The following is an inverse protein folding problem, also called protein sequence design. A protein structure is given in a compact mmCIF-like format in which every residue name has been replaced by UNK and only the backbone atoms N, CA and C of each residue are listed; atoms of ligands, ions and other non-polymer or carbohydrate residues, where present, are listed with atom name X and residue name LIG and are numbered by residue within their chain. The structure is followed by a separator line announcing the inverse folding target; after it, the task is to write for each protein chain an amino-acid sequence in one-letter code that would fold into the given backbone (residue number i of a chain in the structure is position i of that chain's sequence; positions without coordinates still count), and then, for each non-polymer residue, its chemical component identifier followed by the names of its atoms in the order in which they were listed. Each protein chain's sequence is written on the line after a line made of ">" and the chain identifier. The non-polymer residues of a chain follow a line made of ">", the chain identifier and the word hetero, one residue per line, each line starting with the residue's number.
data_IF_435172488867
#
_entry.id   IF_435172488867
#
_cell.length_a   1.000
_cell.length_b   1.000
_cell.length_c   1.000
_cell.angle_alpha   90.00
_cell.angle_beta   90.00
_cell.angle_gamma   90.00
#
_symmetry.space_group_name_H-M   'P 1'
#
loop_
_entity.id
_entity.type
_entity.pdbx_description
1 polymer ?
#
# COMPACT_ATOMS: atom_id res chain seq x y z
N UNK A 1 11.56 -5.19 7.03
CA UNK A 1 9.88 -4.70 7.33
C UNK A 1 10.16 -4.52 5.26
N UNK A 2 8.93 -4.44 4.96
CA UNK A 2 8.88 -4.99 3.66
C UNK A 2 8.79 -3.91 2.91
N UNK A 3 9.68 -3.87 1.69
CA UNK A 3 10.72 -3.51 0.90
C UNK A 3 10.24 -3.88 -0.59
N UNK A 4 9.74 -4.76 -0.51
CA UNK A 4 9.45 -5.49 -2.06
C UNK A 4 8.06 -6.35 -1.96
N UNK A 5 7.46 -5.94 -2.83
CA UNK A 5 5.90 -6.62 -3.13
C UNK A 5 5.94 -7.45 -4.26
N UNK A 6 5.15 -8.45 -4.68
CA UNK A 6 4.69 -9.05 -5.99
C UNK A 6 3.18 -8.42 -6.59
N UNK A 7 3.63 -7.52 -7.34
CA UNK A 7 1.75 -6.98 -8.02
C UNK A 7 2.02 -7.56 -8.90
N UNK A 8 1.31 -8.87 -8.94
CA UNK A 8 1.11 -9.74 -10.47
C UNK A 8 -0.32 -9.52 -11.14
N UNK A 9 -1.50 -9.12 -10.13
CA UNK A 9 -2.45 -9.25 -10.79
C UNK A 9 -3.15 -8.57 -11.75
N UNK A 10 -3.59 -8.74 -13.14
CA UNK A 10 -4.23 -7.95 -13.87
C UNK A 10 -5.44 -7.21 -13.24
N UNK A 11 -5.30 -5.51 -13.32
CA UNK A 11 -6.50 -4.63 -12.68
C UNK A 11 -7.49 -5.06 -13.22
N UNK A 12 -8.40 -6.12 -14.15
CA UNK A 12 -9.52 -6.46 -14.47
C UNK A 12 -9.38 -7.74 -12.86
N UNK A 13 -8.97 -8.53 -13.09
CA UNK A 13 -8.51 -9.57 -11.66
C UNK A 13 -8.85 -8.65 -10.55
N UNK A 14 -8.40 -7.32 -9.99
CA UNK A 14 -8.33 -6.82 -8.56
C UNK A 14 -9.86 -6.04 -8.53
N UNK A 15 -10.30 -5.56 -10.05
CA UNK A 15 -11.75 -5.08 -9.66
C UNK A 15 -12.94 -6.32 -9.38
N UNK A 16 -12.84 -7.36 -9.55
CA UNK A 16 -13.82 -8.64 -9.30
C UNK A 16 -13.62 -8.96 -8.01
N UNK A 17 -12.38 -9.03 -8.10
CA UNK A 17 -12.03 -9.71 -6.49
C UNK A 17 -12.39 -8.63 -5.04
N UNK A 18 -11.81 -7.22 -5.38
CA UNK A 18 -12.04 -6.63 -4.72
C UNK A 18 -13.60 -5.28 -4.79
N UNK A 19 -14.56 -5.44 -5.40
CA UNK A 19 -15.41 -5.07 -5.79
C UNK A 19 -15.86 -3.84 -6.22
N UNK A 20 -14.90 -3.82 -6.88
CA UNK A 20 -14.43 -2.01 -7.64
C UNK A 20 -15.36 -1.60 -8.32
N UNK A 21 -15.93 -0.69 -7.95
CA UNK A 21 -16.91 -0.15 -9.04
C UNK A 21 -16.65 1.00 -9.54
N UNK A 22 -15.40 1.61 -9.55
CA UNK A 22 -15.04 2.67 -10.68
C UNK A 22 -13.30 2.39 -10.88
N UNK A 23 -12.95 1.85 -11.20
CA UNK A 23 -11.45 1.85 -12.58
C UNK A 23 -11.13 3.03 -12.48
N UNK A 24 -10.31 3.56 -11.92
CA UNK A 24 -9.11 5.23 -12.05
C UNK A 24 -7.57 4.82 -12.72
N UNK A 25 -7.37 3.32 -12.95
CA UNK A 25 -6.13 3.50 -13.34
C UNK A 25 -5.96 4.05 -14.75
N UNK A 26 -6.37 4.58 -15.36
CA UNK A 26 -6.28 5.28 -16.85
C UNK A 26 -6.21 6.80 -16.48
N UNK A 27 -6.59 7.63 -15.09
CA UNK A 27 -5.82 8.96 -14.67
C UNK A 27 -5.32 9.46 -15.20
N UNK A 28 -4.60 10.46 -15.65
CA UNK A 28 -3.45 11.13 -15.45
C UNK A 28 -2.85 11.24 -13.90
N UNK A 29 -1.42 10.62 -13.51
CA UNK A 29 -0.73 10.80 -12.44
C UNK A 29 0.65 10.92 -12.30
N UNK A 30 1.16 12.19 -11.95
CA UNK A 30 2.46 12.14 -11.54
C UNK A 30 3.28 11.22 -11.63
N UNK A 31 4.17 10.58 -11.83
CA UNK A 31 5.42 10.43 -11.07
C UNK A 31 6.36 11.18 -10.44
N UNK A 32 7.61 10.09 -9.58
CA UNK A 32 8.63 11.01 -8.89
C UNK A 32 9.64 9.97 -9.22
N UNK A 33 9.32 9.31 -10.16
CA UNK A 33 10.62 8.14 -10.86
C UNK A 33 11.01 9.70 -12.02
N UNK A 34 12.79 9.60 -12.04
CA UNK A 34 13.55 10.89 -13.09
C UNK A 34 13.39 9.88 -14.42
N UNK A 35 13.46 7.88 -14.39
CA UNK A 35 13.46 7.48 -15.56
C UNK A 35 11.82 7.04 -15.49
N UNK A 36 10.80 6.91 -16.99
CA UNK A 36 9.97 5.84 -16.63
C UNK A 36 9.85 4.88 -16.28
N UNK A 37 8.72 4.24 -15.43
CA UNK A 37 8.63 3.10 -14.42
C UNK A 37 8.71 1.73 -15.58
N UNK A 38 9.48 0.82 -14.98
CA UNK A 38 9.55 -0.57 -16.04
C UNK A 38 9.62 -1.50 -14.69
N UNK A 39 8.03 -1.89 -15.26
CA UNK A 39 7.46 -2.74 -16.67
C UNK A 39 6.26 -1.29 -16.04
N UNK A 40 5.22 -0.65 -16.63
CA UNK A 40 4.59 0.14 -16.93
C UNK A 40 3.57 0.24 -15.79
N UNK A 41 3.24 1.52 -15.21
CA UNK A 41 2.40 1.50 -13.93
C UNK A 41 1.00 0.50 -14.31
N UNK A 42 0.60 0.13 -13.43
CA UNK A 42 -0.64 -0.78 -13.60
C UNK A 42 -0.31 -2.20 -14.24
N UNK A 43 0.44 -2.09 -14.99
CA UNK A 43 1.22 -3.95 -15.93
C UNK A 43 1.99 -4.85 -14.21
N UNK A 44 1.43 -6.54 -14.28
CA UNK A 44 2.04 -7.46 -13.91
C UNK A 44 3.69 -6.98 -13.34
N UNK A 45 3.86 -6.81 -11.84
CA UNK A 45 5.31 -6.64 -11.38
C UNK A 45 5.50 -7.31 -10.51
N UNK A 46 6.31 -8.33 -10.71
CA UNK A 46 6.71 -9.24 -9.68
C UNK A 46 7.90 -9.02 -8.81
N UNK A 47 8.49 -7.77 -8.90
CA UNK A 47 9.09 -7.30 -8.24
C UNK A 47 9.13 -5.42 -7.90
N UNK A 48 8.00 -5.79 -7.34
CA UNK A 48 7.41 -4.14 -7.37
C UNK A 48 8.21 -3.80 -6.04
N UNK A 49 8.59 -2.24 -5.77
CA UNK A 49 9.74 -1.50 -5.93
C UNK A 49 9.18 -0.61 -4.70
N UNK A 50 10.04 0.42 -3.80
CA UNK A 50 9.75 1.83 -3.54
C UNK A 50 9.53 2.27 -4.77
N UNK A 51 8.63 3.60 -4.39
CA UNK A 51 8.23 5.10 -5.53
C UNK A 51 7.69 4.72 -6.87
N UNK A 52 7.69 3.04 -7.25
CA UNK A 52 6.89 2.75 -8.38
C UNK A 52 5.30 3.50 -8.02
N UNK A 53 4.47 3.11 -8.43
CA UNK A 53 3.07 3.29 -8.94
C UNK A 53 2.28 1.83 -9.26
N UNK A 54 1.24 1.14 -7.90
CA UNK A 54 1.15 0.65 -7.58
C UNK A 54 -0.51 0.62 -7.99
N UNK A 55 -1.42 -0.71 -8.56
CA UNK A 55 -3.08 -0.58 -8.12
C UNK A 55 -2.98 -0.92 -6.75
N UNK A 56 -3.91 0.21 -6.33
CA UNK A 56 -4.41 0.71 -4.85
C UNK A 56 -5.81 0.34 -4.64
N UNK A 57 -6.72 -0.46 -3.81
CA UNK A 57 -8.02 0.25 -3.82
C UNK A 57 -8.81 1.21 -2.88
N UNK A 58 -9.02 1.90 -2.93
CA UNK A 58 -9.36 3.19 -1.94
C UNK A 58 -11.37 3.24 -2.06
N UNK A 59 -11.67 3.72 -1.06
CA UNK A 59 -13.24 4.28 -1.00
C UNK A 59 -13.55 5.47 -0.66
N UNK A 60 -14.19 5.79 -1.45
CA UNK A 60 -13.79 7.64 -1.61
C UNK A 60 -15.44 8.20 -1.49
N UNK A 61 -15.73 9.28 -0.80
CA UNK A 61 -17.17 9.84 -1.41
C UNK A 61 -16.48 10.72 -2.88
N UNK A 62 -17.66 10.39 -3.83
CA UNK A 62 -17.64 11.29 -4.92
C UNK A 62 -17.28 12.63 -5.21
N UNK A 63 -16.74 13.16 -5.76
CA UNK A 63 -16.22 14.62 -5.99
C UNK A 63 -17.30 15.44 -6.73
N UNK A 64 -18.10 16.09 -5.66
CA UNK A 64 -19.33 16.85 -6.53
C UNK A 64 -18.72 17.87 -7.34
N UNK A 65 -19.47 18.01 -8.11
CA UNK A 65 -18.93 19.45 -9.42
C UNK A 65 -19.99 20.77 -8.08
N UNK A 66 -18.81 21.61 -8.35
CA UNK A 66 -19.00 22.92 -7.28
C UNK A 66 -20.20 23.54 -8.06
N UNK A 67 -20.92 22.96 -9.57
CA UNK A 67 -22.21 23.89 -9.77
C UNK A 67 -22.99 23.07 -9.53
N UNK A 68 -23.13 22.09 -9.37
CA UNK A 68 -24.23 21.40 -9.10
C UNK A 68 -25.74 21.69 -8.22
N UNK A 69 -26.72 21.91 -8.46
CA UNK A 69 -27.84 22.73 -8.09
C UNK A 69 -28.55 21.56 -7.00
N UNK A 70 -28.35 20.57 -6.90
CA UNK A 70 -29.02 19.61 -5.97
C UNK A 70 -28.75 19.76 -4.78
N UNK A 71 -28.70 20.41 -3.96
CA UNK A 71 -28.27 20.66 -2.18
C UNK A 71 -29.21 19.81 -1.41
N UNK A 72 -30.26 19.15 -2.11
CA UNK A 72 -31.62 18.57 -1.26
C UNK A 72 -31.27 17.12 -1.41
N UNK A 73 -30.61 16.43 -1.53
CA UNK A 73 -30.12 15.41 -1.88
C UNK A 73 -29.38 14.34 -1.02
N UNK A 74 -29.09 14.01 -0.08
CA UNK A 74 -28.48 13.14 0.58
C UNK A 74 -26.98 12.78 -0.70
N UNK A 75 -25.74 12.90 0.65
CA UNK A 75 -24.56 12.82 -0.27
C UNK A 75 -24.70 11.20 -0.92
N UNK A 76 -24.24 11.46 -2.25
CA UNK A 76 -23.90 10.20 -2.75
C UNK A 76 -23.02 9.59 -2.22
N UNK A 77 -23.57 7.87 -2.13
CA UNK A 77 -22.60 6.91 -0.69
C UNK A 77 -20.96 7.39 -1.73
N UNK A 78 -20.37 6.43 -0.94
CA UNK A 78 -18.91 6.28 -1.01
C UNK A 78 -18.58 4.98 -2.07
N UNK A 79 -17.76 5.40 -2.83
CA UNK A 79 -17.59 4.22 -4.22
C UNK A 79 -16.18 3.76 -3.66
N UNK A 80 -15.98 2.42 -4.38
CA UNK A 80 -15.02 1.52 -4.01
C UNK A 80 -14.06 1.87 -5.55
N UNK A 81 -12.89 2.14 -5.66
CA UNK A 81 -12.14 2.38 -6.45
C UNK A 81 -10.37 1.99 -6.30
N UNK A 82 -9.90 1.67 -8.09
CA UNK A 82 -8.80 0.78 -8.25
C UNK A 82 -8.06 2.22 -8.72
N UNK A 83 -6.98 2.40 -8.28
CA UNK A 83 -6.14 3.55 -8.02
C UNK A 83 -4.67 3.26 -8.34
N UNK A 84 -3.76 3.87 -9.66
CA UNK A 84 -2.55 3.84 -9.49
C UNK A 84 -1.82 5.22 -8.64
N UNK A 85 -1.20 4.55 -7.02
CA UNK A 85 -0.54 5.40 -6.00
C UNK A 85 0.61 4.99 -5.83
N UNK A 86 1.62 5.80 -5.79
CA UNK A 86 3.45 6.07 -5.67
C UNK A 86 3.52 5.26 -4.81
N UNK A 87 4.46 4.35 -4.61
CA UNK A 87 4.89 3.99 -3.05
C UNK A 87 5.74 4.33 -2.46
N UNK A 88 5.63 5.29 -1.12
CA UNK A 88 6.15 6.27 -0.21
C UNK A 88 5.47 7.02 -0.39
N UNK A 89 4.93 7.41 1.01
CA UNK A 89 3.72 8.63 1.64
C UNK A 89 4.86 9.65 1.39
N UNK A 90 3.75 10.71 0.55
CA UNK A 90 4.29 12.22 0.91
C UNK A 90 3.44 12.83 1.71
N UNK A 91 3.58 13.50 2.80
CA UNK A 91 2.84 13.94 3.76
C UNK A 91 2.00 15.47 2.80
N UNK A 92 0.80 15.68 3.48
CA UNK A 92 0.13 16.87 2.23
C UNK A 92 1.05 18.16 2.72
N UNK A 93 1.50 18.41 3.78
CA UNK A 93 2.17 19.68 4.00
C UNK A 93 3.82 19.44 4.10
N UNK A 94 3.95 18.07 2.95
CA UNK A 94 5.73 18.56 2.81
C UNK A 94 5.81 19.37 1.87
N UNK A 95 7.46 20.03 1.63
CA UNK A 95 7.29 21.08 0.62
C UNK A 95 8.21 20.12 -0.61
N UNK A 96 8.61 19.49 -0.39
CA UNK A 96 8.72 18.50 -1.51
C UNK A 96 8.68 16.66 -1.46
N UNK A 97 9.10 16.15 -2.63
CA UNK A 97 8.74 14.32 -2.47
C UNK A 97 10.36 13.55 -2.70
N UNK A 98 10.84 14.08 -2.07
CA UNK A 98 12.78 13.77 -1.57
C UNK A 98 12.42 12.66 -0.39
N UNK A 99 11.17 12.72 0.65
CA UNK A 99 11.05 11.74 1.82
C UNK A 99 10.31 10.54 1.13
N UNK A 100 9.80 10.42 0.17
CA UNK A 100 8.73 9.59 -0.36
C UNK A 100 9.49 8.35 0.19
N UNK A 101 10.80 7.94 -0.41
CA UNK A 101 11.40 6.53 -0.65
C UNK A 101 11.80 5.93 1.15
N UNK A 102 11.50 7.13 2.03
CA UNK A 102 12.12 6.63 3.53
C UNK A 102 10.72 6.33 4.06
N UNK A 103 9.53 6.63 3.75
CA UNK A 103 7.87 6.68 4.22
C UNK A 103 6.89 5.73 3.63
N UNK A 104 8.06 4.68 3.19
CA UNK A 104 6.87 3.35 2.26
C UNK A 104 6.48 2.51 3.77
N UNK A 105 6.50 2.86 4.79
CA UNK A 105 5.71 2.04 5.96
C UNK A 105 5.47 2.85 7.11
N UNK A 106 4.14 2.57 7.67
CA UNK A 106 3.68 3.09 8.90
C UNK A 106 4.17 2.09 9.94
N UNK A 107 4.40 2.53 11.07
CA UNK A 107 4.10 1.28 11.80
C UNK A 107 2.69 1.08 12.76
N UNK A 108 2.35 0.81 13.00
CA UNK A 108 1.03 0.29 13.58
C UNK A 108 0.92 1.18 14.98
N UNK A 109 2.00 0.68 15.46
CA UNK A 109 1.96 1.13 17.34
C UNK A 109 2.17 2.68 16.95
N UNK A 110 2.28 3.25 15.60
CA UNK A 110 2.81 4.75 15.93
C UNK A 110 2.06 5.59 15.25
N UNK A 111 0.69 4.80 14.70
CA UNK A 111 -0.03 5.93 13.15
C UNK A 111 -1.01 6.43 13.78
N UNK A 112 -1.36 6.53 14.94
CA UNK A 112 -1.88 7.29 15.80
C UNK A 112 -1.12 8.94 16.12
N UNK A 113 0.42 8.45 16.88
CA UNK A 113 1.07 9.84 17.05
C UNK A 113 1.59 10.29 16.38
N UNK A 114 2.04 10.00 15.11
CA UNK A 114 3.10 10.46 13.71
C UNK A 114 2.05 11.25 13.09
N UNK A 115 2.42 12.66 13.13
CA UNK A 115 1.69 13.83 12.18
C UNK A 115 1.60 13.81 10.67
N UNK A 116 2.51 12.97 10.34
CA UNK A 116 2.66 12.16 8.93
C UNK A 116 1.72 11.43 8.44
N UNK A 117 0.78 10.51 9.63
CA UNK A 117 0.17 9.33 9.25
C UNK A 117 -1.06 9.27 9.73
N UNK A 118 -1.16 10.04 11.27
CA UNK A 118 -2.58 10.61 11.93
C UNK A 118 -3.25 10.66 11.29
N UNK A 119 -3.42 11.73 10.23
CA UNK A 119 -4.41 12.18 9.08
C UNK A 119 -5.10 11.48 7.85
N UNK A 120 -4.08 10.67 7.50
CA UNK A 120 -4.28 9.29 6.62
C UNK A 120 -5.26 8.55 7.13
N UNK A 121 -4.50 7.74 8.36
CA UNK A 121 -4.91 7.01 9.49
C UNK A 121 -6.72 7.19 9.30
N UNK A 122 -6.90 8.38 9.99
CA UNK A 122 -8.28 8.84 10.10
C UNK A 122 -9.33 9.04 8.97
N UNK A 123 -8.62 8.71 7.98
CA UNK A 123 -9.81 8.79 6.72
C UNK A 123 -9.38 8.07 5.26
N UNK A 124 -8.55 8.07 4.82
CA UNK A 124 -7.12 7.85 3.91
C UNK A 124 -6.56 6.62 3.86
N UNK A 125 -7.90 5.55 4.64
CA UNK A 125 -7.14 3.59 4.11
C UNK A 125 -7.69 3.39 2.93
N UNK A 126 -6.47 2.44 2.73
CA UNK A 126 -6.59 1.60 1.06
C UNK A 126 -5.92 0.24 1.44
N UNK A 127 -6.28 -0.59 0.69
CA UNK A 127 -5.48 -1.47 0.77
C UNK A 127 -4.88 -2.59 -0.48
N UNK A 128 -3.81 -2.75 -0.15
CA UNK A 128 -2.78 -3.27 -1.41
C UNK A 128 -2.32 -4.35 -1.61
N UNK A 129 -2.59 -4.81 -3.16
CA UNK A 129 -3.30 -6.03 -3.49
C UNK A 129 -1.94 -6.33 -3.68
N UNK A 130 -1.24 -7.85 -3.38
CA UNK A 130 0.03 -8.49 -3.55
C UNK A 130 -0.14 -9.76 -3.60
N UNK A 131 0.42 -10.95 -4.37
CA UNK A 131 0.49 -12.54 -4.47
C UNK A 131 1.29 -12.60 -3.32
N UNK A 132 2.07 -11.64 -3.07
CA UNK A 132 3.22 -11.78 -1.83
C UNK A 132 3.85 -11.00 -1.31
N UNK A 133 4.62 -10.60 -0.07
CA UNK A 133 5.80 -9.67 -0.36
C UNK A 133 6.95 -10.44 0.07
N UNK A 134 8.39 -10.00 0.15
CA UNK A 134 9.66 -10.24 -0.04
C UNK A 134 10.13 -9.97 1.34
N UNK A 135 10.88 -10.75 2.23
CA UNK A 135 11.65 -10.11 3.47
C UNK A 135 13.07 -11.04 3.02
N UNK A 136 13.98 -10.43 3.98
CA UNK A 136 15.45 -10.78 4.08
C UNK A 136 15.89 -11.52 5.09
N UNK A 137 16.00 -12.83 5.03
CA UNK A 137 16.81 -13.55 6.25
C UNK A 137 18.27 -13.52 6.55
N UNK A 138 18.54 -12.94 7.14
CA UNK A 138 20.11 -12.84 7.99
C UNK A 138 20.41 -14.23 7.94
N UNK A 139 21.23 -14.43 7.27
CA UNK A 139 22.14 -16.30 7.68
C UNK A 139 23.74 -16.52 8.00
N UNK A 140 23.61 -17.36 8.75
CA UNK A 140 24.95 -17.46 9.47
C UNK A 140 26.44 -17.38 8.67
N UNK A 141 26.17 -17.43 7.45
CA UNK A 141 27.31 -17.52 6.29
C UNK A 141 27.94 -15.91 5.88
N UNK A 142 29.07 -15.72 6.09
CA UNK A 142 29.96 -14.49 5.43
C UNK A 142 29.44 -13.95 4.05
N UNK A 143 29.23 -12.40 4.04
CA UNK A 143 29.35 -12.64 2.55
C UNK A 143 30.36 -11.75 1.97
N UNK A 144 30.82 -11.94 0.71
CA UNK A 144 32.21 -11.32 0.38
C UNK A 144 32.51 -9.80 1.38
N UNK A 145 31.25 -9.17 1.45
CA UNK A 145 31.92 -7.95 1.97
C UNK A 145 31.43 -8.20 3.60
N UNK A 146 31.96 -9.28 4.45
CA UNK A 146 32.18 -10.00 5.69
C UNK A 146 30.79 -9.43 6.38
N UNK A 147 29.65 -9.24 5.65
CA UNK A 147 28.08 -8.97 5.95
C UNK A 147 27.46 -10.28 5.98
N UNK A 148 26.46 -10.54 6.98
CA UNK A 148 25.47 -12.12 6.69
C UNK A 148 25.33 -11.94 5.19
N UNK A 149 25.16 -13.15 4.92
CA UNK A 149 24.49 -13.17 3.65
C UNK A 149 23.35 -13.28 3.67
N UNK A 150 22.36 -12.43 2.55
CA UNK A 150 20.94 -12.63 2.94
C UNK A 150 19.97 -13.71 2.24
N UNK A 151 18.99 -14.30 2.46
CA UNK A 151 18.00 -14.97 1.48
C UNK A 151 16.72 -14.30 1.61
N UNK A 152 16.58 -14.58 0.28
CA UNK A 152 15.03 -14.06 0.05
C UNK A 152 13.97 -14.47 0.32
N UNK A 153 13.03 -13.88 0.86
CA UNK A 153 11.84 -14.90 0.39
C UNK A 153 10.70 -14.62 0.30
N UNK A 154 9.64 -15.20 -0.39
CA UNK A 154 8.51 -14.55 -0.92
C UNK A 154 7.79 -15.33 0.34
N UNK A 155 6.78 -14.34 1.21
CA UNK A 155 6.04 -14.50 1.86
C UNK A 155 4.54 -14.05 1.13
N UNK A 156 3.74 -15.56 1.01
CA UNK A 156 2.44 -15.59 0.78
C UNK A 156 1.09 -16.23 1.58
N UNK A 157 -0.03 -16.68 1.43
CA UNK A 157 -1.06 -16.83 2.15
C UNK A 157 -1.13 -18.19 1.54
N UNK A 158 -1.47 -19.48 2.88
CA UNK A 158 -1.21 -20.92 2.85
C UNK A 158 -2.21 -21.57 1.76
N UNK A 159 -3.50 -20.71 1.66
CA UNK A 159 -4.29 -21.10 1.11
C UNK A 159 -4.83 -20.29 -0.74
N UNK A 160 -3.03 -19.61 -0.84
CA UNK A 160 -3.17 -19.23 -2.04
C UNK A 160 -4.17 -18.11 -2.45
N UNK A 161 -4.79 -17.16 -1.49
CA UNK A 161 -5.17 -16.13 -1.98
C UNK A 161 -4.56 -14.76 -2.00
N UNK A 162 -5.26 -13.87 -2.54
CA UNK A 162 -4.75 -12.53 -2.63
C UNK A 162 -4.25 -11.78 -1.35
N UNK A 163 -2.67 -11.75 -1.34
CA UNK A 163 -2.56 -10.51 -0.08
C UNK A 163 -3.23 -9.20 -0.10
N UNK A 164 -4.30 -9.06 0.94
CA UNK A 164 -4.48 -7.25 0.62
C UNK A 164 -3.85 -6.79 2.11
N UNK A 165 -2.79 -6.15 1.87
CA UNK A 165 -1.97 -5.08 2.86
C UNK A 165 -2.62 -3.98 3.41
N UNK A 166 -3.12 -3.90 4.46
CA UNK A 166 -3.75 -2.60 5.23
C UNK A 166 -2.82 -1.18 4.57
N UNK A 167 -3.34 -0.12 3.73
CA UNK A 167 -2.08 1.02 3.55
C UNK A 167 -3.27 2.37 3.96
N UNK A 168 -2.48 3.03 4.12
CA UNK A 168 -2.76 4.66 4.24
C UNK A 168 -2.24 5.22 2.84
N UNK A 169 -2.88 6.58 2.82
CA UNK A 169 -2.67 7.44 1.78
C UNK A 169 -3.18 8.38 1.99
N UNK A 170 -2.46 9.32 1.06
CA UNK A 170 -2.38 10.57 0.80
C UNK A 170 -1.94 11.81 -0.34
N UNK A 171 -2.71 12.91 -0.35
CA UNK A 171 -2.51 13.92 -1.73
C UNK A 171 -1.73 14.81 -1.61
N UNK A 172 -0.69 14.56 -2.12
CA UNK A 172 0.16 16.26 -2.31
C UNK A 172 -0.30 16.78 -3.25
N UNK A 173 -0.43 18.08 -3.47
CA UNK A 173 -0.46 19.16 -4.47
C UNK A 173 1.34 19.96 -4.39
N UNK A 174 1.61 19.85 -5.71
CA UNK A 174 3.31 20.44 -5.90
C UNK A 174 3.06 21.76 -5.86
N UNK A 175 3.53 22.27 -4.98
CA UNK A 175 3.16 23.65 -4.49
C UNK A 175 3.98 24.98 -5.66
N UNK A 176 5.04 24.12 -6.85
CA UNK A 176 5.34 24.53 -7.98
C UNK A 176 4.75 24.27 -8.90
N UNK A 177 3.89 23.55 -8.96
CA UNK A 177 2.69 23.61 -10.01
C UNK A 177 1.32 24.39 -10.40
N UNK A 178 0.82 24.74 -11.12
CA UNK A 178 -0.20 25.71 -11.24
C UNK A 178 -1.63 24.84 -10.57
N UNK A 179 -2.77 24.84 -10.12
CA UNK A 179 -3.33 24.30 -9.75
C UNK A 179 -4.25 23.63 -10.19
N UNK A 180 -4.71 23.70 -11.58
CA UNK A 180 -5.35 23.47 -12.67
C UNK A 180 -4.78 22.34 -13.34
N UNK A 181 -3.28 22.30 -13.19
CA UNK A 181 -2.80 21.07 -13.51
C UNK A 181 -2.96 20.03 -13.31
N UNK A 182 -3.12 18.88 -14.27
CA UNK A 182 -3.74 17.48 -14.42
C UNK A 182 -2.83 16.84 -13.71
N UNK A 183 -1.35 17.32 -13.23
CA UNK A 183 -0.51 16.73 -13.50
C UNK A 183 0.44 17.25 -11.34
N UNK A 184 -0.84 18.39 -11.20
CA UNK A 184 -0.31 19.06 -9.74
C UNK A 184 -0.83 18.18 -8.61
N UNK A 185 -1.35 17.31 -8.64
CA UNK A 185 -1.09 16.37 -7.58
C UNK A 185 -0.51 14.93 -7.98
N UNK A 186 -0.36 14.47 -6.50
CA UNK A 186 0.66 13.02 -6.36
C UNK A 186 -0.44 12.58 -5.33
N UNK A 187 -1.11 11.00 -5.95
CA UNK A 187 -1.62 10.39 -4.94
C UNK A 187 -0.67 9.40 -4.26
N UNK A 188 -0.10 8.96 -2.98
CA UNK A 188 1.15 8.39 -2.64
C UNK A 188 0.39 7.57 -1.48
N UNK A 189 1.16 6.69 -1.30
CA UNK A 189 0.91 5.33 0.20
C UNK A 189 1.82 4.86 0.79
N UNK A 190 1.54 4.47 2.18
CA UNK A 190 2.36 3.84 2.78
C UNK A 190 1.56 2.82 3.53
N UNK A 191 2.59 1.03 3.24
CA UNK A 191 2.08 -0.19 3.86
C UNK A 191 1.85 0.14 5.32
N UNK A 192 0.85 -0.61 6.52
CA UNK A 192 0.94 -0.48 7.46
C UNK A 192 1.23 -1.95 7.92
N UNK A 193 2.44 -1.43 8.81
CA UNK A 193 3.09 -3.05 9.20
C UNK A 193 3.03 -3.06 10.32
N UNK A 194 3.00 -4.68 10.78
CA UNK A 194 2.84 -4.77 12.39
C UNK A 194 4.20 -5.52 12.60
N UNK A 195 3.87 -6.44 14.30
CA UNK A 195 4.69 -7.09 14.70
C UNK A 195 4.64 -8.41 13.38
N UNK A 196 6.00 -8.98 13.39
CA UNK A 196 5.62 -10.43 12.53
C UNK A 196 5.48 -11.54 13.32
N UNK A 197 4.03 -12.12 12.66
CA UNK A 197 4.10 -13.51 13.09
C UNK A 197 5.07 -14.59 13.72
N UNK A 198 4.60 -15.07 15.07
CA UNK A 198 5.71 -16.33 15.69
C UNK A 198 6.25 -17.23 14.52
N UNK A 199 5.23 -17.57 13.63
CA UNK A 199 6.18 -18.47 12.24
C UNK A 199 6.94 -17.50 11.66
N UNK A 200 6.76 -16.74 11.57
CA UNK A 200 7.98 -15.29 10.26
C UNK A 200 8.99 -14.88 11.02
N UNK A 201 8.59 -14.84 12.25
CA UNK A 201 9.66 -13.65 13.46
C UNK A 201 10.98 -14.21 13.42
N UNK A 202 11.57 -15.40 12.49
CA UNK A 202 12.90 -15.88 11.98
C UNK A 202 13.68 -15.49 11.11
N UNK A 203 12.65 -14.79 10.12
CA UNK A 203 12.67 -14.18 8.60
C UNK A 203 13.40 -12.83 9.42
N UNK A 204 12.13 -11.65 9.66
CA UNK A 204 12.43 -10.63 9.92
C UNK A 204 11.09 -10.49 11.01
N UNK A 205 11.43 -9.58 12.37
CA UNK A 205 10.86 -8.88 13.01
C UNK A 205 9.31 -8.32 12.75
N UNK A 206 9.05 -8.09 11.57
CA UNK A 206 8.27 -7.39 11.29
C UNK A 206 7.41 -7.68 9.95
N UNK A 207 6.29 -7.55 9.62
CA UNK A 207 5.12 -7.85 8.61
C UNK A 207 4.27 -6.72 7.95
N UNK A 208 3.69 -6.82 6.64
CA UNK A 208 2.92 -5.68 6.58
C UNK A 208 1.28 -6.18 7.15
N UNK A 209 0.14 -5.09 7.89
CA UNK A 209 -0.56 -5.87 8.28
C UNK A 209 -1.16 -6.48 7.09
N UNK A 210 -1.82 -7.69 6.86
CA UNK A 210 -2.37 -8.39 5.72
C UNK A 210 -3.73 -8.32 6.51
N UNK A 211 -5.23 -7.80 5.63
CA UNK A 211 -6.72 -7.59 6.59
C UNK A 211 -7.32 -8.73 5.75
N UNK A 212 -7.90 -9.69 6.30
CA UNK A 212 -9.04 -10.79 5.91
C UNK A 212 -10.26 -10.21 5.35
N UNK A 213 -10.74 -10.33 4.68
CA UNK A 213 -11.45 -10.13 3.14
C UNK A 213 -12.90 -9.14 4.29
N UNK A 214 -13.17 -9.99 5.45
CA UNK A 214 -15.15 -9.53 6.35
C UNK A 214 -13.99 -8.36 7.13
N UNK A 215 -12.40 -7.75 6.64
CA UNK A 215 -12.41 -6.70 7.53
C UNK A 215 -12.34 -5.42 6.47
N UNK A 216 -12.16 -5.49 5.25
CA UNK A 216 -11.92 -4.51 4.20
C UNK A 216 -13.07 -3.72 3.88
N UNK A 217 -14.14 -3.71 4.01
CA UNK A 217 -15.30 -3.02 4.13
C UNK A 217 -14.79 -1.91 5.63
N UNK A 218 -15.14 -2.40 6.15
CA UNK A 218 -14.52 -1.31 7.49
C UNK A 218 -13.41 -0.74 7.52
N UNK A 219 -12.26 -1.57 6.95
CA UNK A 219 -11.31 -0.75 6.55
C UNK A 219 -10.87 0.38 6.02
N UNK A 220 -11.57 0.68 4.81
CA UNK A 220 -12.11 1.25 3.67
C UNK A 220 -13.04 2.54 3.83
N UNK A 221 -14.35 2.11 4.52
CA UNK A 221 -15.07 3.17 4.97
C UNK A 221 -14.10 4.57 5.03
N UNK A 222 -14.62 5.22 4.47
CA UNK A 222 -14.42 6.51 4.58
C UNK A 222 -15.15 7.91 5.59
N UNK A 223 -16.31 7.34 6.49
CA UNK A 223 -16.64 7.48 7.07
C UNK A 223 -16.20 7.33 8.87
N UNK A 224 -15.62 5.86 8.16
CA UNK A 224 -14.58 5.28 10.09
C UNK A 224 -13.94 6.38 10.24
N UNK A 225 -14.38 6.43 11.68
CA UNK A 225 -13.10 7.02 12.29
C UNK A 225 -11.75 6.33 13.13
N UNK A 226 -11.17 6.64 13.54
CA UNK A 226 -9.93 5.93 14.41
C UNK A 226 -10.55 4.95 15.23
N UNK A 227 -11.41 5.60 16.14
CA UNK A 227 -12.23 4.35 16.79
C UNK A 227 -13.04 2.70 16.15
N UNK A 228 -13.32 3.21 15.40
CA UNK A 228 -13.94 2.00 14.08
C UNK A 228 -12.88 1.24 13.56
N UNK A 229 -11.54 1.44 13.78
CA UNK A 229 -10.80 0.60 13.04
C UNK A 229 -9.21 0.39 13.48
N UNK A 230 -9.38 0.70 15.16
CA UNK A 230 -8.59 0.41 15.82
C UNK A 230 -7.96 -0.80 16.00
N UNK A 231 -9.10 -1.79 16.36
CA UNK A 231 -8.71 -3.21 16.82
C UNK A 231 -8.03 -3.91 15.35
N UNK A 232 -8.38 -3.28 14.04
CA UNK A 232 -7.68 -3.60 12.86
C UNK A 232 -6.10 -3.75 12.87
N UNK A 233 -5.36 -2.70 13.69
CA UNK A 233 -4.18 -2.73 13.51
C UNK A 233 -3.30 -3.27 14.57
N UNK A 234 -4.09 -3.58 15.66
CA UNK A 234 -3.38 -4.81 16.80
C UNK A 234 -2.78 -5.56 15.93
N UNK A 235 -1.37 -6.06 16.81
CA UNK A 235 -0.50 -7.06 16.53
C UNK A 235 -1.37 -8.48 16.96
N UNK A 236 -1.37 -9.33 15.86
CA UNK A 236 -2.02 -10.51 15.48
C UNK A 236 -0.89 -11.81 16.46
N UNK A 237 -0.72 -11.14 17.30
CA UNK A 237 0.55 -12.34 18.03
C UNK A 237 -0.29 -13.48 17.98
N UNK A 238 -0.88 -13.74 18.24
CA UNK A 238 -1.68 -15.12 18.18
C UNK A 238 -2.22 -16.16 16.83
N UNK A 239 -2.31 -14.90 15.97
CA UNK A 239 -2.29 -15.90 14.47
C UNK A 239 -0.84 -16.47 14.30
N UNK A 240 -0.95 -17.44 14.14
CA UNK A 240 0.28 -18.01 13.20
C UNK A 240 0.07 -19.10 12.00
N UNK A 241 0.24 -19.44 10.61
CA UNK A 241 0.56 -20.33 9.81
C UNK A 241 -0.82 -19.72 8.73
N UNK A 242 -1.22 -18.43 8.73
CA UNK A 242 -1.81 -17.86 7.54
C UNK A 242 -0.66 -17.17 6.45
N UNK A 243 0.74 -17.77 6.61
CA UNK A 243 1.30 -17.67 5.79
C UNK A 243 2.42 -18.31 5.72
N UNK A 244 3.02 -18.72 4.28
CA UNK A 244 4.39 -19.61 4.01
C UNK A 244 5.36 -18.79 4.01
N UNK A 245 6.48 -19.04 3.51
CA UNK A 245 7.54 -18.38 3.22
C UNK A 245 8.76 -19.18 2.71
N UNK A 246 8.88 -18.60 1.29
CA UNK A 246 8.95 -19.58 0.14
C UNK A 246 10.66 -18.81 -0.15
N UNK A 247 12.08 -19.80 -0.25
CA UNK A 247 13.07 -19.16 -0.37
C UNK A 247 12.92 -18.95 -1.91
N UNK A 248 13.99 -17.71 -2.26
CA UNK A 248 13.69 -17.28 -3.79
C UNK A 248 15.37 -16.88 -3.93
N UNK A 249 14.98 -16.76 -5.25
CA UNK A 249 16.78 -16.13 -5.84
C UNK A 249 16.10 -14.86 -5.40
N UNK A 250 17.51 -13.97 -5.77
CA UNK A 250 17.14 -12.33 -5.17
C UNK A 250 16.28 -11.65 -6.62
N UNK A 251 15.09 -11.20 -6.20
CA UNK A 251 14.55 -10.96 -6.94
C UNK A 251 15.33 -9.90 -8.00
N UNK A 252 14.90 -9.91 -9.29
CA UNK A 252 15.77 -9.25 -10.34
C UNK A 252 17.19 -10.32 -10.71
N UNK A 253 17.46 -11.29 -10.69
CA UNK A 253 18.41 -12.15 -10.52
C UNK A 253 17.94 -12.41 -12.24
N UNK A 254 18.79 -13.14 -13.19
CA UNK A 254 18.34 -13.88 -14.57
C UNK A 254 18.01 -15.47 -14.22
N UNK A 255 17.20 -15.53 -14.53
CA UNK A 255 16.37 -16.92 -14.77
C UNK A 255 17.37 -17.60 -15.60
#
# INVERSE_FOLDING_TARGET
>A
MCGRYAATANPDELILEFEVQTDRTAEPSRSILVNPQHPPAGTPDPDFGPTKQGPVVLTRHPRRPASSPEAATAAPAPVRQLRLLTWGLVPSWSKDVKGAARMINARAETLRQRPAYVKAFAARRCLVPAAGWYEWQLTEQSGPSGRPRKQPHLIRRVDGSTVAMAGIYEFWRDPTVAPEDPLAWLSTYAVVTTAAEPALSHIHDRQPLVLEASHWQRWLDPDAGIPDVIDLVQPRTEDSGRFEALPVLAPGAPW
#
